data_IF_679340803004
#
_entry.id   IF_679340803004
#
_cell.length_a   1.000
_cell.length_b   1.000
_cell.length_c   1.000
_cell.angle_alpha   90.00
_cell.angle_beta   90.00
_cell.angle_gamma   90.00
#
_symmetry.space_group_name_H-M   'P 1'
#
loop_
_entity.id
_entity.type
_entity.pdbx_description
1 polymer ?
#
# COMPACT_ATOMS: atom_id res chain seq x y z
N UNK A 1 -11.12 21.18 -11.56
CA UNK A 1 -10.74 20.00 -11.49
C UNK A 1 -10.70 19.35 -10.17
N UNK A 2 -11.41 18.72 -9.57
CA UNK A 2 -11.71 18.19 -8.17
C UNK A 2 -10.60 17.31 -8.05
N UNK A 3 -9.77 17.09 -6.50
CA UNK A 3 -8.69 15.90 -6.25
C UNK A 3 -9.73 15.30 -5.56
N UNK A 4 -9.39 13.61 -6.15
CA UNK A 4 -10.24 12.43 -5.41
C UNK A 4 -9.25 11.98 -4.35
N UNK A 5 -10.20 11.71 -3.09
CA UNK A 5 -8.97 10.81 -1.98
C UNK A 5 -9.65 9.47 -2.00
N UNK A 6 -8.95 8.36 -1.83
CA UNK A 6 -9.36 6.97 -1.20
C UNK A 6 -8.61 6.75 -0.46
N UNK A 7 -9.86 5.90 0.40
CA UNK A 7 -8.63 5.56 1.53
C UNK A 7 -9.39 4.19 2.19
N UNK A 8 -8.03 3.15 2.15
CA UNK A 8 -8.76 1.51 2.30
C UNK A 8 -7.81 1.06 3.63
N UNK A 9 -8.24 0.44 4.59
CA UNK A 9 -7.55 -0.01 5.52
C UNK A 9 -7.46 -1.46 4.87
N UNK A 10 -6.43 -2.33 5.20
CA UNK A 10 -5.70 -4.03 4.79
C UNK A 10 -5.75 -4.88 6.19
N UNK A 11 -6.52 -6.00 6.13
CA UNK A 11 -5.84 -6.54 7.34
C UNK A 11 -5.28 -7.72 6.77
N UNK A 12 -4.36 -8.15 6.92
CA UNK A 12 -3.15 -8.98 6.79
C UNK A 12 -3.76 -10.78 7.12
N UNK A 13 -3.45 -11.78 6.48
CA UNK A 13 -4.30 -13.02 7.17
C UNK A 13 -2.71 -13.86 8.47
N UNK A 14 -3.67 -14.39 8.79
CA UNK A 14 -3.18 -14.94 10.17
C UNK A 14 -1.33 -15.16 9.97
N UNK A 15 -0.26 -14.93 10.91
CA UNK A 15 1.17 -15.04 10.65
C UNK A 15 1.55 -15.99 12.50
N UNK A 16 3.04 -16.53 11.95
CA UNK A 16 3.40 -17.46 13.02
C UNK A 16 4.93 -16.58 13.28
N UNK A 17 5.56 -17.75 14.57
CA UNK A 17 6.60 -17.40 15.60
C UNK A 17 7.56 -16.30 15.39
N UNK A 18 8.24 -16.20 14.02
CA UNK A 18 9.05 -15.02 13.73
C UNK A 18 9.02 -13.67 13.30
N UNK A 19 7.63 -13.04 13.49
CA UNK A 19 7.28 -11.74 12.54
C UNK A 19 8.18 -10.61 13.91
N UNK A 20 8.92 -10.10 13.64
CA UNK A 20 9.60 -9.01 13.44
C UNK A 20 8.84 -8.22 11.80
N UNK A 21 8.60 -7.34 12.55
CA UNK A 21 7.59 -6.57 11.10
C UNK A 21 9.41 -6.52 10.24
N UNK A 22 9.43 -6.20 8.87
CA UNK A 22 10.43 -6.09 8.34
C UNK A 22 10.84 -4.65 8.13
N UNK A 23 11.55 -3.77 9.08
CA UNK A 23 11.83 -2.68 8.96
C UNK A 23 11.34 -1.48 7.64
N UNK A 24 11.79 -2.71 6.75
CA UNK A 24 12.03 -1.96 5.48
C UNK A 24 10.37 -1.83 4.50
N UNK A 25 9.85 -2.26 5.69
CA UNK A 25 8.05 -2.97 4.82
C UNK A 25 7.39 -1.62 4.61
N UNK A 26 7.41 0.19 5.17
CA UNK A 26 7.44 1.24 4.40
C UNK A 26 7.43 1.27 2.78
N UNK A 27 9.33 1.15 3.03
CA UNK A 27 10.19 1.57 1.63
C UNK A 27 9.53 0.68 0.55
N UNK A 28 9.10 -0.77 0.93
CA UNK A 28 8.74 -1.58 0.14
C UNK A 28 6.90 -1.29 -0.26
N UNK A 29 6.41 -0.81 0.46
CA UNK A 29 5.48 -0.26 0.09
C UNK A 29 5.52 0.73 -0.91
N UNK A 30 5.90 1.71 -0.40
CA UNK A 30 6.15 2.82 -1.67
C UNK A 30 6.93 2.36 -2.68
N UNK A 31 7.71 1.44 -2.65
CA UNK A 31 8.35 1.07 -4.41
C UNK A 31 7.16 0.58 -4.75
N UNK A 32 6.27 -0.54 -4.23
CA UNK A 32 4.80 -1.37 -5.22
C UNK A 32 3.94 0.50 -6.13
N UNK A 33 4.28 1.20 -5.73
CA UNK A 33 3.64 2.67 -6.38
C UNK A 33 4.26 3.17 -7.05
N UNK A 34 5.54 3.37 -6.85
CA UNK A 34 6.50 3.55 -7.87
C UNK A 34 6.65 2.72 -9.03
N UNK A 35 6.53 1.42 -8.88
CA UNK A 35 7.30 0.55 -9.78
C UNK A 35 6.08 0.15 -10.34
N UNK A 36 4.72 0.18 -9.98
CA UNK A 36 3.00 0.31 -11.05
C UNK A 36 2.79 1.52 -11.67
N UNK A 37 3.66 2.92 -11.07
CA UNK A 37 3.57 3.97 -11.95
C UNK A 37 4.08 4.02 -13.17
N UNK A 38 5.35 3.30 -12.74
CA UNK A 38 6.89 3.31 -13.97
C UNK A 38 6.46 2.46 -15.19
N UNK A 39 5.64 1.64 -14.61
CA UNK A 39 5.38 0.25 -15.47
C UNK A 39 3.88 0.37 -16.59
N UNK A 40 3.05 1.26 -15.37
CA UNK A 40 1.87 1.35 -16.31
C UNK A 40 1.48 3.13 -16.62
N UNK A 41 1.66 4.02 -16.18
CA UNK A 41 1.64 5.23 -16.63
C UNK A 41 2.79 6.13 -16.93
N UNK A 42 2.72 6.16 -18.07
CA UNK A 42 4.04 6.64 -18.97
C UNK A 42 5.28 8.06 -18.23
N UNK A 43 4.11 8.52 -17.59
CA UNK A 43 4.83 9.96 -16.82
C UNK A 43 3.56 10.35 -15.87
N UNK A 44 4.46 10.50 -14.41
CA UNK A 44 3.43 11.40 -13.64
C UNK A 44 4.73 12.69 -12.92
N UNK A 45 4.27 12.77 -12.88
CA UNK A 45 4.74 14.60 -12.11
C UNK A 45 4.15 14.85 -10.14
N UNK A 46 5.13 15.50 -9.49
CA UNK A 46 4.54 15.65 -8.09
C UNK A 46 4.37 14.13 -7.29
N UNK A 47 4.92 13.77 -7.97
CA UNK A 47 4.53 11.85 -6.87
C UNK A 47 5.42 12.39 -5.89
N UNK A 48 4.39 12.27 -4.76
CA UNK A 48 4.81 12.33 -3.07
C UNK A 48 3.56 11.95 -2.42
N UNK A 49 4.09 11.39 -0.57
CA UNK A 49 3.29 10.91 -0.28
C UNK A 49 4.11 10.35 1.29
N UNK A 50 3.08 9.44 1.89
CA UNK A 50 3.62 9.19 3.45
C UNK A 50 3.08 7.17 3.25
N UNK A 51 3.72 6.55 4.01
CA UNK A 51 3.79 5.00 3.93
C UNK A 51 4.00 5.26 6.12
N UNK A 52 2.70 4.99 6.46
CA UNK A 52 2.55 4.78 8.07
C UNK A 52 2.72 3.40 8.77
N UNK A 53 3.62 2.71 8.85
CA UNK A 53 3.21 0.90 9.61
C UNK A 53 2.99 1.63 11.17
N UNK A 54 2.03 0.71 11.39
CA UNK A 54 1.83 0.48 12.87
C UNK A 54 1.74 -1.17 13.19
N UNK A 55 2.81 -1.46 13.97
CA UNK A 55 2.22 -2.58 15.05
C UNK A 55 2.11 -2.55 16.64
N UNK A 56 0.94 -3.36 16.53
CA UNK A 56 0.52 -3.84 17.79
C UNK A 56 0.49 -5.11 18.51
N UNK A 57 1.11 -4.95 20.03
CA UNK A 57 1.77 -6.14 20.53
C UNK A 57 0.58 -5.76 21.69
N UNK A 58 -0.44 -7.34 22.15
CA UNK A 58 -1.17 -7.30 23.10
C UNK A 58 -0.35 -8.35 23.93
N UNK A 59 -0.82 -7.86 25.31
CA UNK A 59 -0.39 -8.56 26.52
C UNK A 59 -1.59 -8.57 27.31
N UNK A 60 -1.36 -9.81 28.76
CA UNK A 60 -2.82 -9.79 29.22
C UNK A 60 -3.94 -10.52 28.18
N UNK A 61 -5.18 -10.41 28.82
CA UNK A 61 -6.21 -11.07 28.71
C UNK A 61 -7.05 -10.41 27.30
N UNK A 62 -6.18 -10.07 26.19
CA UNK A 62 -7.05 -8.52 25.27
C UNK A 62 -7.19 -9.95 24.12
N UNK A 63 -8.44 -9.51 23.57
CA UNK A 63 -8.49 -10.43 22.56
C UNK A 63 -8.44 -10.08 21.02
N UNK A 64 -7.57 -10.93 20.12
CA UNK A 64 -7.63 -10.84 18.95
C UNK A 64 -6.18 -11.42 18.67
N UNK A 65 -5.43 -11.03 17.62
CA UNK A 65 -4.46 -11.91 17.29
C UNK A 65 -3.19 -11.39 18.59
N UNK A 66 -2.16 -12.03 18.90
CA UNK A 66 -1.44 -11.40 19.61
C UNK A 66 -0.62 -10.67 19.16
N UNK A 67 -0.25 -10.33 17.96
CA UNK A 67 0.28 -9.20 17.32
C UNK A 67 -0.29 -8.57 15.85
N UNK A 68 -0.85 -7.33 15.68
CA UNK A 68 -1.62 -6.74 14.85
C UNK A 68 -0.49 -5.61 13.83
N UNK A 69 -0.87 -6.15 12.41
CA UNK A 69 0.34 -5.06 11.67
C UNK A 69 -0.25 -4.52 11.03
N UNK A 70 -0.87 -2.99 10.49
CA UNK A 70 -1.43 -2.04 9.94
C UNK A 70 -0.75 -1.02 8.74
N UNK A 71 -0.85 -1.35 8.00
CA UNK A 71 0.22 -0.32 6.73
C UNK A 71 -0.96 0.58 6.23
N UNK A 72 -0.84 2.07 6.23
CA UNK A 72 -1.26 2.98 5.62
C UNK A 72 -0.40 3.57 4.61
N UNK A 73 -0.77 3.55 3.46
CA UNK A 73 -0.22 4.50 2.19
C UNK A 73 -1.17 5.43 1.77
N UNK A 74 -0.56 6.67 1.84
CA UNK A 74 -1.37 8.22 1.58
C UNK A 74 -0.67 8.47 0.16
N UNK A 75 -0.96 9.01 -0.58
CA UNK A 75 0.02 8.99 -2.07
C UNK A 75 -0.69 10.43 -2.73
N UNK A 76 -0.26 10.95 -3.27
CA UNK A 76 -0.69 11.71 -3.96
C UNK A 76 0.19 11.82 -5.96
N UNK A 77 -0.32 12.51 -7.11
CA UNK A 77 0.14 12.25 -7.78
C UNK A 77 -0.09 13.09 -9.32
N UNK A 78 0.05 14.14 -10.14
CA UNK A 78 -0.52 14.34 -11.17
C UNK A 78 -0.21 13.69 -12.27
N UNK A 79 -1.09 13.24 -12.98
CA UNK A 79 -1.47 12.64 -14.69
C UNK A 79 -0.82 13.67 -15.31
N UNK A 80 0.48 13.87 -16.49
CA UNK A 80 0.92 14.73 -17.51
C UNK A 80 -0.63 14.24 -18.43
N UNK A 81 -1.03 13.14 -18.97
CA UNK A 81 -1.83 13.01 -19.71
C UNK A 81 -2.85 12.87 -19.71
N UNK A 82 -4.31 12.62 -20.48
CA UNK A 82 -5.52 12.53 -20.13
C UNK A 82 -6.56 11.14 -19.40
N UNK A 83 -5.37 10.21 -19.64
CA UNK A 83 -5.31 8.74 -20.14
C UNK A 83 -5.11 8.19 -18.23
N UNK A 84 -6.23 8.56 -17.49
CA UNK A 84 -6.40 8.35 -16.05
C UNK A 84 -6.63 6.93 -15.78
N UNK A 85 -7.07 6.16 -16.80
CA UNK A 85 -7.28 4.75 -16.56
C UNK A 85 -5.96 3.49 -16.04
N UNK A 86 -4.81 3.83 -16.65
CA UNK A 86 -3.46 3.69 -16.52
C UNK A 86 -3.25 3.87 -15.08
N UNK A 87 -3.20 4.97 -14.48
CA UNK A 87 -2.99 5.41 -13.30
C UNK A 87 -3.75 4.64 -11.98
N UNK A 88 -5.23 4.35 -12.58
CA UNK A 88 -5.94 3.88 -11.29
C UNK A 88 -6.06 2.35 -11.32
N UNK A 89 -5.27 1.63 -12.34
CA UNK A 89 -4.90 0.36 -12.62
C UNK A 89 -3.23 0.08 -11.91
N UNK A 90 -2.75 1.06 -11.85
CA UNK A 90 -1.41 1.33 -11.70
C UNK A 90 -1.99 1.19 -9.87
N UNK A 91 -2.31 2.01 -9.37
CA UNK A 91 -3.22 2.06 -8.27
C UNK A 91 -3.70 0.74 -6.98
N UNK A 92 -4.60 0.12 -8.38
CA UNK A 92 -5.04 -1.01 -8.02
C UNK A 92 -4.26 -2.41 -7.95
N UNK A 93 -3.03 -2.19 -8.89
CA UNK A 93 -1.87 -3.28 -8.48
C UNK A 93 -1.35 -3.26 -6.93
N UNK A 94 -1.03 -1.70 -6.45
CA UNK A 94 -0.19 -1.45 -4.88
C UNK A 94 -1.54 -2.44 -4.39
N UNK A 95 -3.21 -2.28 -4.30
CA UNK A 95 -3.62 -2.65 -3.61
C UNK A 95 -3.73 -4.45 -3.49
N UNK A 96 -3.79 -5.33 -5.01
CA UNK A 96 -3.52 -6.17 -4.97
C UNK A 96 -1.98 -6.39 -3.76
N UNK A 97 -0.87 -6.45 -4.34
CA UNK A 97 0.14 -6.19 -3.58
C UNK A 97 0.16 -6.35 -2.17
N UNK A 98 -0.67 -5.57 -1.61
CA UNK A 98 -0.95 -5.00 0.08
C UNK A 98 -1.78 -6.30 0.59
N UNK A 99 -2.85 -6.94 -0.40
CA UNK A 99 -3.67 -7.94 -0.34
C UNK A 99 -3.11 -9.47 -0.15
N UNK A 100 -1.72 -9.39 -0.61
CA UNK A 100 -1.27 -10.70 -0.72
C UNK A 100 -1.67 -11.48 -2.07
N UNK A 101 -2.56 -10.49 -2.85
CA UNK A 101 -3.45 -11.33 -3.82
C UNK A 101 -2.77 -11.65 -5.36
N UNK A 102 -2.51 -12.44 -5.95
CA UNK A 102 -1.45 -12.36 -6.99
C UNK A 102 -2.00 -12.15 -8.48
N UNK A 103 -0.66 -11.58 -9.05
CA UNK A 103 -1.21 -10.69 -10.05
C UNK A 103 -1.64 -10.87 -11.13
N UNK A 104 -3.00 -10.21 -11.41
CA UNK A 104 -3.74 -11.01 -12.42
C UNK A 104 -2.74 -10.02 -14.00
N UNK A 105 -2.12 -11.11 -15.01
CA UNK A 105 -1.54 -10.46 -16.15
C UNK A 105 -2.12 -9.74 -17.07
#
# INVERSE_FOLDING_TARGET
MGRHHAAGRLHPGRPGPSEAVDPLLPEVAWSWLVDALEIRAEHVTALGGTVTATTSVRYGDISGPPRAHQLELRASWTATTPEIGTHVEAFCEVLEHAAGLPRWG
#
